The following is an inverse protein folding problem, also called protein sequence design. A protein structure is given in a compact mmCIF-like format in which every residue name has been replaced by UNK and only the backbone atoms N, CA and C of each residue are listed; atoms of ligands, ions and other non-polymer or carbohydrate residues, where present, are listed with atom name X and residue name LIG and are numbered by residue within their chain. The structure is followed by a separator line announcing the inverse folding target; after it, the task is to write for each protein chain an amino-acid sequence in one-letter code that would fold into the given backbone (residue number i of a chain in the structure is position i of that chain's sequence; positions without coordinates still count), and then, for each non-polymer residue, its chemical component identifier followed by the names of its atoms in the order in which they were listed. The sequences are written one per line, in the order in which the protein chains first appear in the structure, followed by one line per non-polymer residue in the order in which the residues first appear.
data_IF_920552160503
#
_entry.id   IF_920552160503
#
_cell.length_a   1.000
_cell.length_b   1.000
_cell.length_c   1.000
_cell.angle_alpha   90.00
_cell.angle_beta   90.00
_cell.angle_gamma   90.00
#
_symmetry.space_group_name_H-M   'P 1'
#
loop_
_entity.id
_entity.type
_entity.pdbx_description
1 polymer ?
#
# COMPACT_ATOMS: atom_id res chain seq x y z
N UNK A 1 3.39 -29.22 41.40
CA UNK A 1 2.76 -28.06 40.10
C UNK A 1 2.47 -26.64 40.89
N UNK A 2 3.75 -26.21 40.14
CA UNK A 2 4.08 -24.88 40.81
C UNK A 2 3.11 -23.50 39.80
N UNK A 3 2.43 -22.45 40.09
CA UNK A 3 1.74 -21.67 39.13
C UNK A 3 2.71 -21.38 37.94
N UNK A 4 2.16 -21.14 37.11
CA UNK A 4 3.00 -20.98 35.59
C UNK A 4 2.98 -19.15 36.38
N UNK A 5 3.13 -18.71 36.06
CA UNK A 5 3.87 -17.15 36.09
C UNK A 5 3.30 -16.45 34.78
N UNK A 6 2.06 -16.53 35.19
CA UNK A 6 1.07 -15.03 34.12
C UNK A 6 2.22 -14.13 33.63
N UNK A 7 2.74 -14.32 32.15
CA UNK A 7 3.83 -13.57 31.35
C UNK A 7 2.75 -12.24 31.00
N UNK A 8 2.65 -10.64 31.68
CA UNK A 8 1.86 -9.93 31.30
C UNK A 8 2.07 -9.10 30.12
N UNK A 9 1.38 -9.09 29.31
CA UNK A 9 1.02 -8.05 28.58
C UNK A 9 2.49 -7.56 27.30
N UNK A 10 2.57 -7.76 26.47
CA UNK A 10 3.53 -7.31 25.14
C UNK A 10 2.82 -5.95 25.14
N UNK A 11 1.70 -5.53 25.32
CA UNK A 11 1.02 -4.15 24.75
C UNK A 11 1.10 -3.14 25.74
N UNK A 12 2.04 -3.06 27.03
CA UNK A 12 2.86 -1.92 27.89
C UNK A 12 3.38 -1.35 27.32
N UNK A 13 3.29 0.55 26.78
CA UNK A 13 3.92 1.01 26.11
C UNK A 13 5.35 1.12 27.17
N UNK A 14 6.14 1.49 26.71
CA UNK A 14 7.54 2.19 27.73
C UNK A 14 7.53 2.60 28.77
N UNK A 15 8.02 2.27 29.71
CA UNK A 15 7.64 2.79 31.34
C UNK A 15 8.93 4.34 30.75
N UNK A 16 8.66 5.08 31.49
CA UNK A 16 9.15 6.40 31.45
C UNK A 16 10.76 6.43 32.28
N UNK A 17 11.13 5.44 32.57
CA UNK A 17 12.35 5.25 33.61
C UNK A 17 13.20 4.98 31.94
N UNK A 18 12.38 3.88 31.13
CA UNK A 18 12.88 2.83 29.91
C UNK A 18 13.39 4.14 28.60
N UNK A 19 12.17 5.30 28.76
CA UNK A 19 12.51 6.35 27.75
C UNK A 19 13.57 7.34 28.16
N UNK A 20 14.05 7.69 29.39
CA UNK A 20 14.91 8.39 29.89
C UNK A 20 16.23 7.58 29.36
N UNK A 21 16.28 6.15 29.77
CA UNK A 21 17.44 5.39 29.56
C UNK A 21 17.95 5.71 27.85
N UNK A 22 16.36 5.51 27.13
CA UNK A 22 17.08 5.53 25.20
C UNK A 22 17.31 6.87 25.47
N UNK A 23 17.03 8.72 25.61
CA UNK A 23 17.37 9.37 25.50
C UNK A 23 18.87 9.56 26.20
N UNK A 24 19.18 9.31 26.69
CA UNK A 24 20.47 8.83 26.93
C UNK A 24 21.48 8.49 26.45
N UNK A 25 20.96 7.32 26.04
CA UNK A 25 21.71 6.16 25.32
C UNK A 25 22.30 6.98 23.68
N UNK A 26 20.68 7.40 22.95
CA UNK A 26 20.85 8.31 21.84
C UNK A 26 21.84 8.95 21.97
N UNK A 27 21.76 10.35 22.76
CA UNK A 27 23.23 10.94 22.96
C UNK A 27 24.61 10.21 22.81
N UNK A 28 24.17 9.60 23.71
CA UNK A 28 26.05 8.74 23.12
C UNK A 28 26.09 7.99 22.05
N UNK A 29 25.10 7.33 21.49
CA UNK A 29 24.87 7.03 20.12
C UNK A 29 25.55 8.13 18.94
N UNK A 30 24.83 9.13 19.08
CA UNK A 30 25.17 10.25 18.36
C UNK A 30 26.63 11.01 17.97
N UNK A 31 27.23 10.69 19.21
CA UNK A 31 28.77 10.92 19.34
C UNK A 31 29.39 10.00 18.70
N UNK A 32 29.11 8.81 19.23
CA UNK A 32 30.20 7.42 19.14
C UNK A 32 30.30 6.89 18.07
N UNK A 33 29.10 7.00 17.64
CA UNK A 33 28.47 6.51 16.12
C UNK A 33 27.52 7.03 15.11
N UNK A 34 28.15 8.14 14.84
CA UNK A 34 26.95 8.81 14.14
C UNK A 34 26.82 8.66 12.89
N UNK A 35 25.16 8.56 12.43
CA UNK A 35 24.95 8.10 11.20
C UNK A 35 26.10 8.85 10.19
N UNK A 36 26.46 8.08 9.16
CA UNK A 36 27.14 8.89 8.01
C UNK A 36 26.54 9.56 7.17
N UNK A 37 26.92 10.91 6.63
CA UNK A 37 26.18 11.61 6.02
C UNK A 37 25.53 10.94 4.78
N UNK A 38 26.44 9.83 4.06
CA UNK A 38 26.04 9.38 2.50
C UNK A 38 24.79 8.53 2.87
N UNK A 39 24.67 8.04 4.07
CA UNK A 39 23.62 7.01 4.12
C UNK A 39 22.31 7.96 4.46
N UNK A 40 22.66 9.14 5.04
CA UNK A 40 21.51 10.16 4.83
C UNK A 40 20.87 10.37 3.56
N UNK A 41 22.07 10.84 2.78
CA UNK A 41 21.55 11.76 1.40
C UNK A 41 21.26 10.81 0.56
N UNK A 42 21.29 9.38 0.56
CA UNK A 42 20.83 8.18 0.06
C UNK A 42 19.82 7.99 0.41
N UNK A 43 19.08 8.13 1.68
CA UNK A 43 17.48 8.17 2.21
C UNK A 43 16.89 8.87 1.49
N UNK A 44 17.32 10.34 1.62
CA UNK A 44 16.89 10.82 0.84
C UNK A 44 16.30 11.14 -0.63
N UNK A 45 17.76 10.87 -1.20
CA UNK A 45 17.41 10.76 -2.82
C UNK A 45 16.68 9.34 -3.26
N UNK A 46 16.28 8.12 -2.21
CA UNK A 46 15.17 6.75 -2.78
C UNK A 46 14.12 7.72 -2.14
N UNK A 47 14.11 8.36 -1.00
CA UNK A 47 12.31 8.61 -0.94
C UNK A 47 11.82 9.88 -2.03
N UNK A 48 13.72 11.00 -2.26
CA UNK A 48 12.78 11.53 -3.13
C UNK A 48 12.54 11.16 -4.59
N UNK A 49 12.76 10.07 -5.20
CA UNK A 49 12.81 9.09 -6.18
C UNK A 49 10.96 8.61 -6.11
N UNK A 50 10.96 7.84 -4.98
CA UNK A 50 9.61 7.45 -4.72
C UNK A 50 8.59 8.39 -4.36
N UNK A 51 8.70 9.24 -4.71
CA UNK A 51 7.80 10.52 -4.09
C UNK A 51 7.66 10.89 -5.83
N UNK A 52 8.81 11.26 -6.39
CA UNK A 52 8.35 11.28 -7.83
C UNK A 52 7.29 10.50 -8.41
N UNK A 53 8.28 9.70 -8.18
CA UNK A 53 6.75 8.08 -9.38
C UNK A 53 5.63 7.63 -8.36
N UNK A 54 5.48 8.11 -7.64
CA UNK A 54 3.70 8.70 -7.02
C UNK A 54 3.22 10.10 -7.36
N UNK A 55 4.12 10.89 -7.59
CA UNK A 55 3.25 11.76 -8.57
C UNK A 55 3.10 12.01 -9.60
N UNK A 56 3.99 11.05 -10.28
CA UNK A 56 3.83 10.61 -12.16
C UNK A 56 2.90 9.77 -11.99
N UNK A 57 2.42 8.32 -11.19
CA UNK A 57 1.58 8.00 -10.85
C UNK A 57 0.01 8.39 -10.90
N UNK A 58 -0.09 9.75 -9.96
CA UNK A 58 -1.44 10.20 -9.11
C UNK A 58 -1.70 11.36 -10.61
N UNK A 59 -0.54 11.78 -11.81
CA UNK A 59 -0.66 12.85 -12.72
C UNK A 59 -1.24 12.35 -14.43
N UNK A 60 -1.34 11.03 -14.17
CA UNK A 60 -1.89 9.65 -15.10
C UNK A 60 -3.05 9.64 -14.73
N UNK A 61 -3.43 9.60 -13.55
CA UNK A 61 -4.77 9.28 -13.06
C UNK A 61 -5.63 10.61 -13.41
N UNK A 62 -5.33 12.07 -12.98
CA UNK A 62 -6.33 13.13 -14.23
C UNK A 62 -6.49 13.38 -15.08
N UNK A 63 -5.81 12.03 -16.03
CA UNK A 63 -6.40 12.73 -17.37
C UNK A 63 -7.25 12.00 -17.87
N UNK A 64 -7.95 11.09 -16.84
CA UNK A 64 -9.72 10.71 -17.42
C UNK A 64 -10.73 11.64 -17.90
N UNK A 65 -10.87 11.96 -18.98
CA UNK A 65 -12.51 12.90 -18.64
C UNK A 65 -13.40 12.07 -18.27
N UNK A 66 -14.50 12.65 -17.23
CA UNK A 66 -15.24 12.49 -16.52
C UNK A 66 -16.46 12.09 -17.87
N UNK A 67 -16.59 10.54 -17.70
CA UNK A 67 -17.55 9.31 -18.46
C UNK A 67 -19.31 9.74 -17.86
N UNK A 68 -19.70 10.98 -18.22
CA UNK A 68 -20.98 10.84 -17.56
C UNK A 68 -22.19 9.85 -18.12
N UNK A 69 -22.38 9.17 -17.11
CA UNK A 69 -23.37 8.40 -16.74
C UNK A 69 -24.64 9.07 -15.97
N UNK A 70 -25.88 8.74 -16.57
CA UNK A 70 -26.54 9.43 -16.19
C UNK A 70 -27.63 10.00 -14.81
N UNK A 71 -27.45 10.82 -14.17
CA UNK A 71 -28.16 11.17 -13.00
C UNK A 71 -27.16 10.99 -11.89
N UNK A 72 -26.27 10.25 -11.20
CA UNK A 72 -25.44 10.15 -10.25
C UNK A 72 -23.82 10.85 -10.54
N UNK A 73 -23.63 12.19 -10.23
CA UNK A 73 -22.30 12.82 -9.90
C UNK A 73 -21.13 11.54 -8.96
N UNK A 74 -21.38 10.42 -9.36
CA UNK A 74 -20.22 9.18 -9.16
C UNK A 74 -18.91 9.57 -9.16
N UNK A 75 -18.33 10.32 -8.66
CA UNK A 75 -16.53 10.56 -8.44
C UNK A 75 -16.03 9.30 -9.19
N UNK A 76 -15.72 8.78 -10.32
CA UNK A 76 -14.62 7.50 -10.74
C UNK A 76 -13.28 8.27 -11.17
N UNK A 77 -12.23 7.70 -10.34
CA UNK A 77 -10.98 7.66 -10.57
C UNK A 77 -9.83 6.77 -11.31
N UNK A 78 -9.33 6.70 -12.06
CA UNK A 78 -8.57 5.63 -12.92
C UNK A 78 -7.57 5.84 -12.38
N UNK A 79 -6.11 4.71 -11.37
CA UNK A 79 -5.25 4.75 -10.47
C UNK A 79 -3.95 3.97 -12.06
N UNK A 80 -3.25 4.05 -12.14
CA UNK A 80 -2.56 2.93 -13.01
C UNK A 80 -1.03 2.88 -12.55
N UNK A 81 -0.55 1.66 -11.72
CA UNK A 81 0.32 1.03 -11.31
C UNK A 81 1.21 0.38 -11.96
N UNK A 82 2.72 0.58 -12.88
CA UNK A 82 3.50 -0.09 -13.07
C UNK A 82 4.72 -0.73 -12.32
N UNK A 83 5.16 -1.62 -12.32
CA UNK A 83 6.29 -2.53 -11.51
C UNK A 83 6.92 -3.20 -12.69
N UNK A 84 8.51 -3.38 -13.09
CA UNK A 84 9.11 -3.88 -14.08
C UNK A 84 8.01 -4.20 -15.69
N UNK A 85 7.55 -5.73 -15.89
CA UNK A 85 6.63 -5.88 -16.90
C UNK A 85 5.00 -5.94 -16.33
N UNK A 86 5.10 -5.54 -14.93
CA UNK A 86 3.49 -5.87 -14.66
C UNK A 86 2.83 -4.46 -14.58
N UNK A 87 2.10 -4.25 -14.62
CA UNK A 87 0.66 -3.04 -15.04
C UNK A 87 -0.64 -3.39 -14.12
N UNK A 88 -0.69 -2.49 -13.20
CA UNK A 88 -2.22 -2.55 -12.68
C UNK A 88 -2.70 -1.50 -12.93
N UNK A 89 -4.14 -1.29 -13.68
CA UNK A 89 -4.92 -0.17 -13.95
C UNK A 89 -6.04 -0.74 -13.32
N UNK A 90 -6.53 0.28 -12.39
CA UNK A 90 -8.13 0.23 -11.61
C UNK A 90 -8.98 1.33 -11.33
N UNK A 91 -9.75 1.34 -11.26
CA UNK A 91 -11.04 2.55 -11.77
C UNK A 91 -11.55 1.95 -10.27
N UNK A 92 -12.27 3.11 -9.54
CA UNK A 92 -12.52 3.38 -8.23
C UNK A 92 -13.46 4.21 -8.48
N UNK A 93 -15.03 3.71 -7.96
CA UNK A 93 -16.00 4.08 -8.23
C UNK A 93 -16.74 4.52 -6.50
N UNK A 94 -16.89 5.87 -6.29
CA UNK A 94 -17.87 5.82 -4.78
C UNK A 94 -18.77 5.37 -4.74
N UNK A 95 -19.54 4.58 -3.62
CA UNK A 95 -21.22 4.54 -3.46
C UNK A 95 -21.32 4.79 -2.23
N UNK A 96 -21.20 6.29 -1.61
CA UNK A 96 -21.71 6.38 -0.02
C UNK A 96 -20.49 6.31 0.63
N UNK A 97 -20.27 5.57 1.76
CA UNK A 97 -19.22 4.96 2.45
C UNK A 97 -18.26 3.99 2.12
N UNK A 98 -18.98 3.44 0.91
CA UNK A 98 -17.86 2.24 0.23
C UNK A 98 -17.56 2.52 -0.89
N UNK A 99 -16.79 2.14 -1.76
CA UNK A 99 -16.51 2.07 -3.62
C UNK A 99 -16.14 0.65 -3.68
N UNK A 100 -16.31 0.55 -4.88
CA UNK A 100 -16.15 -0.64 -5.82
C UNK A 100 -14.79 -0.31 -6.62
N UNK A 101 -14.20 -1.16 -6.41
CA UNK A 101 -12.43 -1.35 -6.96
C UNK A 101 -12.57 -1.94 -7.93
N UNK A 102 -12.47 -1.95 -9.85
CA UNK A 102 -12.23 -2.60 -10.22
C UNK A 102 -11.29 -2.56 -11.15
N UNK A 103 -10.21 -3.92 -11.25
CA UNK A 103 -8.98 -3.14 -12.39
C UNK A 103 -8.55 -4.40 -13.31
N UNK A 104 -7.70 -4.46 -13.85
CA UNK A 104 -7.04 -5.69 -14.59
C UNK A 104 -5.45 -5.15 -14.48
N UNK A 105 -4.85 -6.33 -14.74
CA UNK A 105 -3.59 -6.61 -13.86
C UNK A 105 -3.11 -7.23 -15.49
N UNK A 106 -1.67 -6.53 -16.10
CA UNK A 106 -0.76 -6.77 -17.59
C UNK A 106 0.37 -7.31 -17.09
N UNK A 107 0.65 -8.20 -17.61
CA UNK A 107 2.59 -8.77 -17.43
C UNK A 107 2.77 -8.67 -19.21
N UNK A 108 3.59 -7.32 -18.86
CA UNK A 108 3.83 -6.97 -20.64
C UNK A 108 2.40 -6.63 -21.30
N UNK A 109 2.32 -7.29 -22.68
CA UNK A 109 1.42 -7.15 -23.51
C UNK A 109 0.15 -7.99 -23.38
N UNK A 110 0.61 -9.21 -22.30
CA UNK A 110 -1.05 -10.22 -21.77
C UNK A 110 -1.53 -10.02 -20.42
N UNK A 111 -2.69 -10.49 -20.25
CA UNK A 111 -3.09 -10.06 -18.89
C UNK A 111 -2.46 -11.13 -17.80
N UNK A 112 -2.21 -10.79 -16.94
CA UNK A 112 -1.72 -11.70 -16.20
C UNK A 112 -2.75 -13.41 -15.71
N UNK A 113 -2.06 -14.25 -15.63
CA UNK A 113 -2.72 -15.33 -15.42
C UNK A 113 -3.85 -15.51 -14.75
N UNK A 114 -4.51 -16.13 -14.83
CA UNK A 114 -5.85 -16.47 -14.35
C UNK A 114 -5.55 -17.08 -13.18
N UNK A 115 -6.34 -17.40 -11.94
CA UNK A 115 -6.19 -18.07 -10.76
C UNK A 115 -5.11 -17.34 -9.96
N UNK A 116 -4.02 -15.74 -10.31
CA UNK A 116 -3.18 -15.50 -9.45
C UNK A 116 -3.85 -14.81 -8.62
N UNK A 117 -3.42 -15.12 -6.95
CA UNK A 117 -3.98 -14.23 -6.27
C UNK A 117 -3.30 -12.98 -6.17
N UNK A 118 -4.43 -12.32 -5.34
CA UNK A 118 -4.40 -10.54 -5.51
C UNK A 118 -4.97 -10.57 -4.40
N UNK A 119 -4.81 -9.69 -3.27
CA UNK A 119 -5.75 -9.20 -2.11
C UNK A 119 -5.63 -7.57 -2.05
N UNK A 120 -6.56 -7.07 -1.69
CA UNK A 120 -6.81 -5.58 -1.24
C UNK A 120 -6.66 -5.82 0.58
N UNK A 121 -5.49 -4.88 0.81
CA UNK A 121 -5.30 -4.44 2.09
C UNK A 121 -5.31 -3.06 2.57
N UNK A 122 -6.73 -2.78 3.45
CA UNK A 122 -6.72 -1.72 4.56
C UNK A 122 -6.10 -1.90 5.50
N UNK A 123 -5.93 -0.57 6.41
CA UNK A 123 -5.90 -0.61 7.65
C UNK A 123 -6.23 -1.44 8.64
N UNK A 124 -7.40 -1.59 8.39
CA UNK A 124 -8.39 -2.84 9.04
C UNK A 124 -8.46 -4.22 8.73
N UNK A 125 -8.02 -4.48 7.26
CA UNK A 125 -7.96 -5.90 6.64
C UNK A 125 -7.86 -6.52 5.31
N UNK A 126 -7.30 -7.44 5.35
CA UNK A 126 -6.83 -7.84 3.72
C UNK A 126 -8.04 -8.68 3.24
N UNK A 127 -8.51 -8.44 2.28
CA UNK A 127 -9.30 -8.86 1.22
C UNK A 127 -8.59 -9.61 0.14
N UNK A 128 -8.44 -11.02 0.12
CA UNK A 128 -8.21 -11.84 -0.85
C UNK A 128 -9.20 -12.16 -2.01
N UNK A 129 -8.84 -12.29 -2.70
CA UNK A 129 -9.45 -12.51 -4.29
C UNK A 129 -8.76 -13.55 -4.96
N UNK A 130 -8.98 -13.77 -6.62
CA UNK A 130 -8.15 -14.06 -7.50
C UNK A 130 -8.51 -13.55 -8.86
N UNK A 131 -7.76 -13.53 -9.96
CA UNK A 131 -7.70 -12.66 -11.48
C UNK A 131 -8.83 -13.42 -11.85
N UNK A 132 -9.40 -13.28 -12.96
CA UNK A 132 -9.84 -13.80 -13.67
C UNK A 132 -9.93 -12.96 -15.19
N UNK A 133 -9.28 -14.05 -16.17
CA UNK A 133 -8.31 -13.13 -17.05
C UNK A 133 -7.26 -11.88 -16.82
N UNK A 134 -7.14 -11.93 -15.92
CA UNK A 134 -5.81 -10.85 -15.19
C UNK A 134 -7.38 -9.72 -14.85
N UNK A 135 -8.46 -9.92 -14.48
CA UNK A 135 -9.06 -8.81 -14.24
C UNK A 135 -9.93 -9.27 -12.34
N UNK A 136 -9.79 -8.39 -11.74
CA UNK A 136 -10.79 -8.08 -10.58
C UNK A 136 -11.45 -7.38 -10.19
N UNK A 137 -12.31 -7.60 -9.38
CA UNK A 137 -13.28 -6.69 -8.33
C UNK A 137 -13.17 -7.00 -7.22
N UNK A 138 -13.41 -6.06 -6.51
CA UNK A 138 -13.18 -5.76 -4.60
C UNK A 138 -14.64 -5.14 -4.57
N UNK A 139 -16.12 -4.74 -4.33
CA UNK A 139 -16.81 -4.43 -3.96
C UNK A 139 -16.64 -4.20 -2.14
N UNK A 140 -17.61 -2.97 -2.27
CA UNK A 140 -17.57 -2.60 -1.17
C UNK A 140 -16.73 -2.20 0.32
N UNK A 141 -15.41 -1.89 -0.29
CA UNK A 141 -14.19 -0.95 -0.09
C UNK A 141 -14.17 -0.47 0.99
N UNK A 142 -14.24 -0.19 2.00
CA UNK A 142 -14.63 0.89 3.01
C UNK A 142 -13.13 2.05 2.37
N UNK A 143 -13.88 3.35 2.24
CA UNK A 143 -13.21 4.65 1.86
C UNK A 143 -12.10 4.97 3.04
N UNK A 144 -10.95 5.37 2.27
CA UNK A 144 -9.69 5.72 3.00
C UNK A 144 -8.45 4.55 2.21
N UNK A 145 -7.14 4.59 3.16
CA UNK A 145 -5.89 3.92 2.47
C UNK A 145 -6.43 2.63 2.23
N UNK A 146 -6.17 2.41 1.10
CA UNK A 146 -5.99 0.65 0.56
C UNK A 146 -4.50 0.70 -0.24
N UNK A 147 -4.50 -0.77 -0.44
CA UNK A 147 -2.91 -1.05 -1.28
C UNK A 147 -3.64 -2.58 -1.72
N UNK A 148 -2.81 -2.84 -3.19
CA UNK A 148 -3.22 -4.06 -3.80
C UNK A 148 -1.66 -4.76 -3.28
N UNK A 149 -1.93 -6.29 -3.25
CA UNK A 149 -1.01 -7.08 -2.90
C UNK A 149 -1.03 -8.06 -4.09
N UNK A 150 -0.35 -8.26 -5.24
CA UNK A 150 -0.57 -9.55 -6.13
C UNK A 150 0.58 -10.42 -5.67
N UNK A 151 0.43 -11.51 -5.91
CA UNK A 151 1.07 -12.79 -5.73
C UNK A 151 1.62 -13.12 -7.00
N UNK A 152 3.11 -13.07 -7.23
CA UNK A 152 3.39 -14.02 -8.20
C UNK A 152 4.34 -15.13 -8.32
N UNK A 153 3.65 -16.23 -8.78
CA UNK A 153 4.52 -17.60 -8.08
C UNK A 153 6.06 -17.67 -8.20
N UNK A 154 6.95 -17.82 -7.43
CA UNK A 154 8.13 -18.08 -7.25
C UNK A 154 9.13 -16.84 -7.01
N UNK A 155 8.03 -15.48 -7.21
CA UNK A 155 8.54 -13.90 -7.47
C UNK A 155 8.39 -13.28 -5.77
N UNK A 156 9.43 -12.32 -5.58
CA UNK A 156 8.13 -11.51 -4.36
C UNK A 156 7.15 -11.10 -4.88
N UNK A 157 6.21 -11.07 -4.16
CA UNK A 157 4.41 -9.95 -4.06
C UNK A 157 5.18 -8.42 -4.72
N UNK A 158 4.36 -8.16 -5.74
CA UNK A 158 4.30 -7.02 -6.14
C UNK A 158 3.36 -6.26 -5.07
N UNK A 159 4.03 -5.21 -4.88
CA UNK A 159 2.48 -4.45 -3.99
C UNK A 159 2.82 -3.35 -4.33
N UNK A 160 1.80 -2.60 -4.57
CA UNK A 160 1.08 -0.47 -4.65
C UNK A 160 1.51 -0.40 -4.06
N UNK A 161 1.48 1.35 -4.31
CA UNK A 161 1.85 2.18 -3.01
C UNK A 161 0.50 2.20 -2.20
N UNK A 162 0.22 2.76 -1.34
CA UNK A 162 -1.24 2.99 -0.54
C UNK A 162 -1.65 3.83 -1.32
N UNK A 163 -2.64 3.50 -1.95
CA UNK A 163 -3.76 4.86 -2.74
C UNK A 163 -5.56 5.11 -2.04
N UNK A 164 -5.78 6.02 -1.91
CA UNK A 164 -6.87 6.80 -1.28
C UNK A 164 -7.98 6.49 -2.15
N UNK A 165 -8.93 5.58 -1.44
CA UNK A 165 -10.45 5.15 -1.75
C UNK A 165 -11.26 5.99 -1.52
N UNK A 166 -11.61 6.96 -2.19
CA UNK A 166 -12.32 8.33 -2.17
C UNK A 166 -13.66 8.70 -3.59
#
# INVERSE_FOLDING_TARGET
MTPNDSHPDLDSGLHPDDLELLDRLARIAAVVDPVPDDVVELGRAAFELHRADSILMTLVADAGAPVRDNGSVTASHILVFTLAEVSIELEVTRRGEFASVIGVVMAGDRPCADECPISLETAASSTPHTLDEGRFAFERVPVGLARLVLERGGEPPMRTLWFDVR
#
